data_IF_355529357075
#
_entry.id   IF_355529357075
#
_cell.length_a   1.000
_cell.length_b   1.000
_cell.length_c   1.000
_cell.angle_alpha   90.00
_cell.angle_beta   90.00
_cell.angle_gamma   90.00
#
_symmetry.space_group_name_H-M   'P 1'
#
loop_
_entity.id
_entity.type
_entity.pdbx_description
1 polymer ?
#
# COMPACT_ATOMS: atom_id res chain seq x y z
N UNK A 1 2.87 19.83 -0.35
CA UNK A 1 3.22 18.53 -0.80
C UNK A 1 2.16 17.48 -0.12
N UNK A 2 1.78 16.75 -0.37
CA UNK A 2 0.58 16.17 0.69
C UNK A 2 1.33 14.55 0.66
N UNK A 3 2.43 13.80 1.53
CA UNK A 3 2.78 12.61 1.40
C UNK A 3 1.47 11.59 2.59
N UNK A 4 1.57 10.63 2.14
CA UNK A 4 0.99 9.61 3.24
C UNK A 4 1.37 8.65 3.17
N UNK A 5 1.71 7.81 4.45
CA UNK A 5 2.59 7.34 5.09
C UNK A 5 1.17 5.86 5.45
N UNK A 6 1.07 5.23 5.12
CA UNK A 6 0.63 3.40 5.38
C UNK A 6 1.66 2.82 6.73
N UNK A 7 0.75 2.82 7.45
CA UNK A 7 1.65 1.81 8.50
C UNK A 7 1.07 0.04 8.29
N UNK A 8 2.32 -1.17 8.34
CA UNK A 8 1.99 -2.17 8.64
C UNK A 8 0.78 -3.03 7.83
N UNK A 9 1.09 -3.24 7.05
CA UNK A 9 0.18 -3.86 5.97
C UNK A 9 0.40 -5.07 5.94
N UNK A 10 -0.48 -6.13 6.87
CA UNK A 10 -0.56 -6.66 7.11
C UNK A 10 -1.20 -8.16 6.28
N UNK A 11 -0.57 -9.01 5.71
CA UNK A 11 -1.12 -10.38 4.81
C UNK A 11 -1.98 -9.90 3.60
N UNK A 12 -1.93 -10.77 3.22
CA UNK A 12 -3.23 -11.07 1.76
C UNK A 12 -4.31 -9.84 1.72
N UNK A 13 -5.37 -9.85 3.00
CA UNK A 13 -6.65 -9.06 3.02
C UNK A 13 -5.54 -7.99 3.40
N UNK A 14 -4.55 -7.44 3.95
CA UNK A 14 -4.69 -5.71 4.17
C UNK A 14 -3.81 -5.40 3.53
N UNK A 15 -3.66 -6.33 1.97
CA UNK A 15 -3.08 -6.28 0.96
C UNK A 15 -4.43 -5.41 0.01
N UNK A 16 -5.60 -6.60 0.05
CA UNK A 16 -6.29 -6.38 -0.63
C UNK A 16 -7.06 -4.90 -0.79
N UNK A 17 -7.34 -4.73 1.02
CA UNK A 17 -8.02 -3.87 1.43
C UNK A 17 -7.50 -1.98 0.98
N UNK A 18 -6.42 -2.37 1.29
CA UNK A 18 -5.21 -0.93 0.29
C UNK A 18 -5.54 -0.91 -1.01
N UNK A 19 -5.65 -1.80 -1.44
CA UNK A 19 -5.47 -1.75 -3.03
C UNK A 19 -6.79 -1.30 -3.76
N UNK A 20 -7.78 -1.60 -2.84
CA UNK A 20 -9.70 -1.07 -2.63
C UNK A 20 -9.68 -0.31 -2.30
N UNK A 21 -9.12 0.56 -1.63
CA UNK A 21 -9.02 1.88 -1.01
C UNK A 21 -8.19 2.87 -1.23
N UNK A 22 -6.32 2.75 -1.92
CA UNK A 22 -5.68 3.64 -1.96
C UNK A 22 -6.04 4.59 -3.02
N UNK A 23 -6.41 4.22 -4.27
CA UNK A 23 -6.54 5.13 -5.34
C UNK A 23 -8.13 6.36 -4.79
N UNK A 24 -9.06 5.63 -4.27
CA UNK A 24 -9.50 6.60 -3.98
C UNK A 24 -9.23 7.96 -2.70
N UNK A 25 -8.53 7.07 -1.68
CA UNK A 25 -7.76 8.40 -0.78
C UNK A 25 -6.73 9.27 -1.66
N UNK A 26 -5.96 8.85 -2.18
CA UNK A 26 -5.30 9.25 -2.62
C UNK A 26 -5.85 10.72 -3.82
N UNK A 27 -7.00 10.48 -4.47
CA UNK A 27 -7.72 11.83 -5.50
C UNK A 27 -8.26 12.32 -4.24
N UNK A 28 -9.16 12.13 -3.28
CA UNK A 28 -10.31 13.05 -2.50
C UNK A 28 -8.80 13.76 -1.66
N UNK A 29 -7.68 13.58 -1.54
CA UNK A 29 -6.48 14.07 -0.57
C UNK A 29 -5.97 14.34 -0.95
N UNK A 30 -5.50 14.57 -2.31
CA UNK A 30 -4.48 15.61 -3.13
C UNK A 30 -3.11 14.77 -2.80
N UNK A 31 -3.20 13.38 -2.57
CA UNK A 31 -1.80 12.94 -2.63
C UNK A 31 -0.94 12.86 -3.15
N UNK A 32 0.35 13.41 -3.24
CA UNK A 32 1.68 13.89 -4.51
C UNK A 32 2.38 12.25 -4.22
N UNK A 33 2.51 12.08 -3.04
CA UNK A 33 3.71 10.58 -2.85
C UNK A 33 2.97 9.58 -1.38
N UNK A 34 2.92 8.26 -1.87
CA UNK A 34 2.64 7.32 -0.84
C UNK A 34 3.87 6.26 -0.37
N UNK A 35 4.20 6.24 0.60
CA UNK A 35 4.54 5.20 1.04
C UNK A 35 4.18 4.19 2.11
N UNK A 36 4.24 3.12 1.86
CA UNK A 36 3.69 1.48 2.35
C UNK A 36 4.47 0.67 3.11
N UNK A 37 4.40 0.75 4.30
CA UNK A 37 5.07 -0.13 4.96
C UNK A 37 4.32 -1.69 5.03
N UNK A 38 5.09 -2.29 3.94
CA UNK A 38 4.75 -3.74 3.71
C UNK A 38 5.57 -5.02 3.74
N UNK A 39 6.16 -4.66 5.32
CA UNK A 39 7.41 -5.99 5.28
C UNK A 39 6.32 -7.16 5.65
N UNK A 40 5.21 -6.90 6.22
CA UNK A 40 4.12 -7.67 6.70
C UNK A 40 3.14 -8.15 5.86
N UNK A 41 3.18 -8.75 4.67
CA UNK A 41 2.16 -8.57 3.48
C UNK A 41 1.86 -10.14 3.57
N UNK A 42 2.97 -10.76 3.99
CA UNK A 42 3.10 -12.38 3.70
C UNK A 42 3.38 -13.25 5.35
N UNK A 43 2.95 -14.38 5.15
CA UNK A 43 3.10 -15.10 6.54
C UNK A 43 3.91 -15.59 7.31
N UNK A 44 5.17 -15.05 6.58
CA UNK A 44 6.59 -15.11 7.37
C UNK A 44 6.94 -13.61 7.33
N UNK A 45 6.28 -12.65 7.85
CA UNK A 45 6.74 -11.31 7.87
C UNK A 45 7.68 -10.94 7.32
N UNK A 46 7.32 -10.98 5.52
CA UNK A 46 8.02 -10.53 4.24
C UNK A 46 7.20 -9.91 3.49
N UNK A 47 7.87 -9.18 2.53
CA UNK A 47 7.18 -8.74 1.43
C UNK A 47 7.73 -9.47 0.66
N UNK A 48 6.03 -10.14 -0.43
CA UNK A 48 6.23 -10.87 -2.07
C UNK A 48 6.28 -10.04 -3.07
N UNK A 49 6.72 -10.24 -3.72
CA UNK A 49 7.03 -9.79 -5.56
C UNK A 49 5.63 -9.28 -5.58
N UNK A 50 4.32 -10.73 -5.72
CA UNK A 50 3.17 -9.80 -5.90
C UNK A 50 2.53 -8.64 -5.11
N UNK A 51 2.61 -9.07 -3.65
CA UNK A 51 2.25 -7.78 -3.18
C UNK A 51 2.77 -6.73 -3.25
N UNK A 52 4.00 -6.68 -3.78
CA UNK A 52 4.61 -5.43 -4.16
C UNK A 52 4.09 -4.82 -5.36
N UNK A 53 4.21 -5.32 -6.46
CA UNK A 53 3.46 -5.02 -7.95
C UNK A 53 2.49 -4.24 -7.30
N UNK A 54 0.94 -5.13 -6.78
CA UNK A 54 -0.20 -5.22 -6.46
C UNK A 54 -0.28 -3.46 -5.81
N UNK A 55 0.19 -3.55 -4.86
CA UNK A 55 0.70 -2.00 -4.00
C UNK A 55 0.74 -0.89 -4.96
N UNK A 56 2.26 -1.40 -5.56
CA UNK A 56 2.51 -0.26 -7.03
C UNK A 56 1.56 0.12 -7.68
N UNK A 57 0.48 -1.09 -8.41
CA UNK A 57 -0.03 -1.14 -9.48
C UNK A 57 -1.44 -0.33 -8.96
N UNK A 58 -1.41 0.18 -7.23
CA UNK A 58 -2.85 0.74 -6.88
C UNK A 58 -2.55 2.09 -6.57
N UNK A 59 -1.02 2.61 -6.48
CA UNK A 59 -0.75 3.89 -5.72
C UNK A 59 0.23 3.58 -4.93
N UNK A 60 1.22 3.05 -4.33
CA UNK A 60 2.25 2.92 -3.59
C UNK A 60 3.25 3.43 -4.46
N UNK A 61 4.27 4.97 -3.66
CA UNK A 61 5.34 4.98 -4.67
C UNK A 61 6.50 4.19 -4.39
N UNK A 62 6.37 3.88 -2.76
CA UNK A 62 7.81 3.40 -2.20
C UNK A 62 7.32 2.24 -0.77
#
# INVERSE_FOLDING_TARGET
MNILCLGDVQFQSGVKYVCQNLPKIIRENDIDFTVVNGENTSDYSTLDIYAAEELFSHGADV
#
